data_IF_351465168170
#
_entry.id   IF_351465168170
#
_cell.length_a   1.000
_cell.length_b   1.000
_cell.length_c   1.000
_cell.angle_alpha   90.00
_cell.angle_beta   90.00
_cell.angle_gamma   90.00
#
_symmetry.space_group_name_H-M   'P 1'
#
loop_
_entity.id
_entity.type
_entity.pdbx_description
1 polymer ?
#
# COMPACT_ATOMS: atom_id res chain seq x y z
N UNK A 1 -25.96 46.83 44.64
CA UNK A 1 -25.63 45.62 45.36
C UNK A 1 -26.17 45.00 44.05
N UNK A 2 -24.81 44.96 42.81
CA UNK A 2 -25.93 44.12 41.89
C UNK A 2 -24.51 42.64 41.88
N UNK A 3 -24.76 41.25 42.15
CA UNK A 3 -24.09 40.08 42.40
C UNK A 3 -23.39 40.08 40.40
N UNK A 4 -22.05 39.46 40.65
CA UNK A 4 -21.53 38.89 39.81
C UNK A 4 -21.80 38.09 39.45
N UNK A 5 -22.39 37.25 38.11
CA UNK A 5 -22.47 36.24 37.21
C UNK A 5 -21.48 35.68 36.06
N UNK A 6 -20.50 35.30 36.33
CA UNK A 6 -19.72 34.85 35.69
C UNK A 6 -19.92 33.29 35.98
N UNK A 7 -20.36 32.22 35.54
CA UNK A 7 -19.18 31.04 35.14
C UNK A 7 -18.88 30.31 33.85
N UNK A 8 -17.70 30.34 33.48
CA UNK A 8 -16.97 28.76 33.31
C UNK A 8 -17.21 28.74 31.44
N UNK A 9 -15.67 29.05 31.29
CA UNK A 9 -14.99 27.85 30.50
C UNK A 9 -16.00 26.77 30.11
N UNK A 10 -16.51 26.61 28.83
CA UNK A 10 -16.80 25.86 27.67
C UNK A 10 -15.48 25.76 27.08
N UNK A 11 -14.52 25.25 27.76
CA UNK A 11 -13.64 24.94 26.28
C UNK A 11 -14.20 23.78 26.00
N UNK A 12 -14.95 23.56 25.02
CA UNK A 12 -15.34 22.48 23.93
C UNK A 12 -14.10 22.00 23.42
N UNK A 13 -13.72 20.95 24.37
CA UNK A 13 -13.16 19.69 23.50
C UNK A 13 -13.76 19.72 22.13
N UNK A 14 -12.99 20.06 20.78
CA UNK A 14 -12.85 19.96 19.45
C UNK A 14 -12.44 18.27 19.89
N UNK A 15 -13.37 17.61 20.46
CA UNK A 15 -12.77 15.82 19.99
C UNK A 15 -12.51 15.56 18.78
N UNK A 16 -11.35 15.81 18.50
CA UNK A 16 -10.91 15.88 16.51
C UNK A 16 -11.68 13.87 16.93
N UNK A 17 -12.57 14.10 16.25
CA UNK A 17 -13.37 12.76 15.58
C UNK A 17 -13.60 13.30 14.15
N UNK A 18 -12.13 12.48 13.38
CA UNK A 18 -12.37 12.00 11.92
C UNK A 18 -14.11 11.24 11.30
N UNK A 19 -14.18 12.33 10.25
CA UNK A 19 -15.59 11.60 10.00
C UNK A 19 -15.22 9.98 9.77
N UNK A 20 -16.49 9.50 10.36
CA UNK A 20 -16.44 7.97 10.20
C UNK A 20 -15.43 7.14 9.20
N UNK A 21 -16.00 8.18 7.99
CA UNK A 21 -15.74 7.71 6.41
C UNK A 21 -14.39 8.09 5.55
N UNK A 22 -13.91 9.29 6.99
CA UNK A 22 -12.55 9.47 6.57
C UNK A 22 -11.45 8.56 7.46
N UNK A 23 -11.97 8.01 8.94
CA UNK A 23 -11.55 6.68 9.24
C UNK A 23 -11.24 5.48 8.43
N UNK A 24 -12.12 5.01 7.73
CA UNK A 24 -12.48 3.79 6.96
C UNK A 24 -11.42 4.16 5.50
N UNK A 25 -11.76 5.64 5.14
CA UNK A 25 -10.52 5.56 3.93
C UNK A 25 -9.10 5.32 4.22
N UNK A 26 -8.60 6.12 5.14
CA UNK A 26 -7.23 6.12 5.75
C UNK A 26 -6.96 4.46 6.42
N UNK A 27 -7.96 3.65 6.79
CA UNK A 27 -7.63 2.60 7.40
C UNK A 27 -7.58 1.39 5.68
N UNK A 28 -8.21 1.85 4.90
CA UNK A 28 -8.48 0.97 3.92
C UNK A 28 -7.30 1.13 2.85
N UNK A 29 -6.88 2.59 2.56
CA UNK A 29 -5.62 3.24 1.98
C UNK A 29 -4.40 2.80 2.66
N UNK A 30 -4.00 2.84 4.03
CA UNK A 30 -3.06 2.19 4.65
C UNK A 30 -2.83 0.46 4.70
N UNK A 31 -3.65 -0.15 4.40
CA UNK A 31 -3.93 -1.73 4.59
C UNK A 31 -3.65 -1.88 3.44
N UNK A 32 -4.08 -1.31 2.13
CA UNK A 32 -4.06 -1.26 0.53
C UNK A 32 -2.47 -1.19 0.40
N UNK A 33 -2.14 -0.25 0.59
CA UNK A 33 -0.53 0.15 0.67
C UNK A 33 0.36 -0.92 1.23
N UNK A 34 -0.01 -1.46 2.39
CA UNK A 34 0.74 -2.23 3.33
C UNK A 34 0.88 -3.59 2.51
N UNK A 35 -0.01 -4.24 1.88
CA UNK A 35 -0.35 -5.69 1.21
C UNK A 35 0.91 -5.12 -0.70
N UNK A 36 0.23 -4.06 -1.21
CA UNK A 36 1.28 -3.72 -2.05
C UNK A 36 2.72 -4.15 -2.06
N UNK A 37 3.26 -3.54 -1.38
CA UNK A 37 4.61 -3.62 -0.62
C UNK A 37 4.77 -5.24 -0.29
N UNK A 38 3.93 -5.58 0.20
CA UNK A 38 4.48 -6.90 0.45
C UNK A 38 4.75 -7.80 -0.55
N UNK A 39 3.63 -7.78 -1.53
CA UNK A 39 3.61 -8.65 -2.91
C UNK A 39 4.64 -7.90 -3.94
N UNK A 40 4.63 -7.11 -3.71
CA UNK A 40 6.10 -6.21 -4.22
C UNK A 40 7.41 -6.66 -4.39
N UNK A 41 7.64 -6.96 -2.85
CA UNK A 41 8.85 -7.16 -1.87
C UNK A 41 9.16 -8.69 -2.68
N UNK A 42 7.84 -9.62 -1.91
CA UNK A 42 7.97 -10.98 -2.32
C UNK A 42 8.11 -11.19 -3.77
N UNK A 43 7.64 -10.79 -4.95
CA UNK A 43 8.05 -10.71 -6.14
C UNK A 43 9.21 -10.12 -6.69
N UNK A 44 9.71 -9.32 -6.25
CA UNK A 44 11.09 -8.84 -6.36
C UNK A 44 12.24 -10.29 -5.93
N UNK A 45 12.15 -10.51 -4.89
CA UNK A 45 12.99 -11.18 -4.10
C UNK A 45 12.82 -12.80 -5.00
N UNK A 46 11.90 -13.33 -5.17
CA UNK A 46 11.29 -14.70 -6.23
C UNK A 46 11.98 -14.25 -7.59
N UNK A 47 12.06 -13.22 -8.48
CA UNK A 47 12.70 -12.48 -9.15
C UNK A 47 14.23 -12.84 -9.28
N UNK A 48 15.18 -11.77 -8.33
CA UNK A 48 16.04 -12.31 -8.47
C UNK A 48 17.15 -13.26 -7.85
N UNK A 49 16.39 -13.94 -7.40
CA UNK A 49 16.39 -15.43 -6.61
C UNK A 49 16.75 -16.49 -8.36
N UNK A 50 15.81 -16.14 -8.71
CA UNK A 50 15.46 -17.03 -10.30
C UNK A 50 14.22 -18.10 -9.94
N UNK A 51 13.30 -18.22 -9.04
CA UNK A 51 12.54 -18.76 -8.34
C UNK A 51 11.94 -19.15 -9.13
N UNK A 52 11.09 -20.85 -9.74
CA UNK A 52 9.93 -20.95 -10.24
C UNK A 52 8.86 -20.64 -9.67
N UNK A 53 8.67 -20.63 -8.63
CA UNK A 53 6.89 -20.60 -7.94
C UNK A 53 7.44 -19.37 -7.35
N UNK A 54 6.45 -17.85 -7.99
CA UNK A 54 6.87 -16.47 -7.69
C UNK A 54 5.93 -16.09 -6.30
N UNK A 55 5.23 -17.04 -5.66
CA UNK A 55 4.74 -17.14 -4.50
C UNK A 55 3.46 -15.66 -4.59
N UNK A 56 3.21 -15.35 -5.29
CA UNK A 56 2.25 -14.01 -5.27
C UNK A 56 0.74 -14.51 -6.43
N UNK A 57 -0.35 -14.45 -5.98
CA UNK A 57 -1.41 -14.72 -6.99
C UNK A 57 -1.61 -13.87 -8.11
N UNK A 58 -2.05 -14.06 -9.69
CA UNK A 58 -1.90 -12.70 -10.47
C UNK A 58 -2.95 -12.11 -10.34
N UNK A 59 -4.22 -12.31 -9.41
CA UNK A 59 -5.34 -11.65 -9.36
C UNK A 59 -5.23 -10.98 -8.37
N UNK A 60 -4.63 -11.44 -7.13
CA UNK A 60 -4.23 -10.63 -6.34
C UNK A 60 -3.24 -9.73 -6.16
N UNK A 61 -2.49 -9.98 -6.75
CA UNK A 61 -1.38 -8.97 -7.43
C UNK A 61 -2.08 -7.85 -8.45
N UNK A 62 -2.93 -7.95 -9.53
CA UNK A 62 -3.45 -7.24 -10.10
C UNK A 62 -4.33 -6.18 -9.38
N UNK A 63 -5.18 -7.21 -8.71
CA UNK A 63 -6.10 -6.06 -7.61
C UNK A 63 -5.71 -4.99 -6.69
N UNK A 64 -4.70 -5.73 -6.31
CA UNK A 64 -3.94 -4.82 -4.92
C UNK A 64 -3.34 -3.51 -5.18
N UNK A 65 -2.92 -3.94 -6.81
CA UNK A 65 -1.84 -3.00 -7.66
C UNK A 65 -2.89 -1.86 -8.45
N UNK A 66 -3.81 -2.30 -8.63
CA UNK A 66 -5.23 -1.07 -9.13
C UNK A 66 -5.49 -0.39 -7.89
N UNK A 67 -5.91 -1.20 -6.45
CA UNK A 67 -5.66 -0.47 -5.12
C UNK A 67 -5.36 0.84 -4.72
N UNK A 68 -3.67 0.20 -5.09
CA UNK A 68 -3.09 1.68 -4.96
C UNK A 68 -2.85 2.70 -5.94
N UNK A 69 -2.94 2.36 -6.80
CA UNK A 69 -3.18 3.73 -7.97
C UNK A 69 -4.63 4.24 -7.17
N UNK A 70 -5.24 3.48 -6.92
CA UNK A 70 -6.62 4.70 -6.24
C UNK A 70 -6.20 5.35 -5.15
N UNK A 71 -5.28 4.78 -4.40
CA UNK A 71 -4.70 5.67 -3.12
C UNK A 71 -3.81 6.44 -3.20
N UNK A 72 -2.97 6.56 -4.79
CA UNK A 72 -1.60 7.62 -5.02
C UNK A 72 -2.96 8.47 -5.57
N UNK A 73 -4.20 8.13 -6.49
CA UNK A 73 -5.15 9.35 -6.99
C UNK A 73 -5.38 10.20 -5.81
N UNK A 74 -6.26 9.51 -4.69
CA UNK A 74 -6.82 10.03 -3.34
C UNK A 74 -5.44 10.99 -2.77
N UNK A 75 -3.59 10.69 -2.98
CA UNK A 75 -3.26 11.52 -2.27
C UNK A 75 -2.82 12.78 -2.94
N UNK A 76 -3.02 12.17 -4.77
CA UNK A 76 -3.02 13.54 -5.67
C UNK A 76 -3.93 14.64 -5.37
N UNK A 77 -4.97 14.29 -5.07
CA UNK A 77 -6.15 15.21 -4.84
C UNK A 77 -6.21 16.26 -3.25
N UNK A 78 -5.63 15.62 -2.51
CA UNK A 78 -5.04 16.03 -1.40
C UNK A 78 -6.24 15.39 -0.52
N UNK A 79 -6.88 14.33 -0.64
CA UNK A 79 -7.88 13.51 0.05
C UNK A 79 -6.81 12.49 1.34
N UNK A 80 -5.60 12.14 1.05
CA UNK A 80 -4.77 11.23 2.28
C UNK A 80 -3.66 11.94 1.83
N UNK A 81 -2.82 11.82 2.50
CA UNK A 81 -1.53 11.91 2.98
C UNK A 81 -0.85 11.17 3.05
N UNK A 82 0.10 10.67 2.55
CA UNK A 82 1.21 9.83 2.15
C UNK A 82 2.88 10.31 2.69
N UNK A 83 3.52 9.22 3.27
CA UNK A 83 5.10 9.61 3.57
C UNK A 83 5.68 10.17 2.47
N UNK A 84 5.41 10.58 1.10
CA UNK A 84 6.14 11.43 0.20
C UNK A 84 4.58 11.50 -0.91
N UNK A 85 5.04 12.87 -1.53
CA UNK A 85 4.15 13.83 -2.17
C UNK A 85 3.88 12.47 -3.36
N UNK A 86 3.03 12.38 -3.88
CA UNK A 86 2.74 11.63 -5.24
C UNK A 86 2.38 12.54 -6.82
N UNK A 87 3.06 12.00 -7.34
CA UNK A 87 2.93 12.77 -8.71
C UNK A 87 2.75 11.80 -9.74
N UNK A 88 1.89 12.38 -11.13
CA UNK A 88 1.75 11.55 -12.29
C UNK A 88 2.37 10.62 -12.73
N UNK A 89 3.85 11.05 -12.26
CA UNK A 89 4.94 9.99 -13.16
C UNK A 89 5.25 8.86 -12.10
N UNK A 90 4.89 8.86 -10.56
CA UNK A 90 4.70 7.74 -10.00
C UNK A 90 3.55 6.53 -10.12
N UNK A 91 2.55 7.21 -10.49
CA UNK A 91 1.24 6.37 -10.60
C UNK A 91 1.76 5.61 -12.21
N UNK A 92 2.45 6.34 -13.22
CA UNK A 92 2.80 5.82 -14.29
C UNK A 92 3.71 4.56 -14.04
N UNK A 93 4.49 4.76 -13.30
CA UNK A 93 5.91 4.12 -12.18
C UNK A 93 4.87 2.62 -11.94
N UNK A 94 3.95 3.09 -10.92
CA UNK A 94 3.54 2.24 -10.46
C UNK A 94 2.62 0.99 -11.66
N UNK A 95 1.64 1.74 -12.84
CA UNK A 95 0.89 1.13 -13.68
C UNK A 95 2.45 0.21 -14.77
N UNK A 96 3.26 1.04 -14.56
CA UNK A 96 4.55 -0.20 -15.50
C UNK A 96 5.02 -1.23 -14.38
N UNK A 97 5.36 -1.06 -13.33
CA UNK A 97 5.55 -2.42 -12.35
C UNK A 97 4.10 -3.52 -12.43
N UNK A 98 2.83 -3.23 -12.27
CA UNK A 98 1.83 -3.67 -12.29
C UNK A 98 1.86 -4.60 -13.43
N UNK A 99 2.26 -3.87 -14.28
CA UNK A 99 1.90 -4.80 -15.72
C UNK A 99 3.29 -5.67 -15.96
N UNK A 100 4.57 -5.21 -15.55
CA UNK A 100 5.38 -6.07 -15.77
C UNK A 100 5.45 -7.36 -14.80
N UNK A 101 4.80 -7.31 -13.15
CA UNK A 101 4.51 -8.26 -12.29
C UNK A 101 3.70 -9.06 -13.03
N UNK A 102 2.44 -8.93 -13.61
CA UNK A 102 1.44 -9.36 -14.09
C UNK A 102 1.87 -10.37 -15.28
N UNK A 103 2.95 -9.95 -15.95
CA UNK A 103 3.34 -10.46 -17.07
C UNK A 103 4.00 -11.98 -16.25
N UNK A 104 5.01 -11.27 -15.59
CA UNK A 104 5.99 -12.55 -15.08
C UNK A 104 5.38 -13.71 -14.31
N UNK A 105 4.18 -13.07 -13.67
CA UNK A 105 2.84 -14.38 -12.42
C UNK A 105 2.26 -15.02 -13.67
N UNK A 106 1.82 -14.76 -14.97
CA UNK A 106 1.34 -15.76 -15.84
C UNK A 106 2.21 -15.90 -16.81
N UNK A 107 3.20 -16.62 -16.37
CA UNK A 107 4.53 -17.21 -16.88
C UNK A 107 4.92 -16.43 -18.43
N UNK A 108 5.17 -15.40 -18.35
CA UNK A 108 5.88 -14.22 -19.02
C UNK A 108 6.97 -13.94 -19.06
N UNK A 109 7.62 -13.27 -19.83
CA UNK A 109 9.27 -12.56 -19.64
C UNK A 109 9.09 -12.02 -18.16
N UNK A 110 10.00 -12.44 -17.48
CA UNK A 110 10.63 -11.61 -16.68
C UNK A 110 11.62 -9.91 -16.48
N UNK A 111 11.20 -9.63 -16.88
CA UNK A 111 11.57 -8.11 -17.37
C UNK A 111 13.06 -7.67 -16.34
N UNK A 112 13.97 -7.26 -16.60
CA UNK A 112 15.20 -7.09 -16.13
C UNK A 112 14.90 -5.62 -15.60
N UNK A 113 13.82 -5.16 -15.88
CA UNK A 113 13.32 -3.49 -15.13
C UNK A 113 12.67 -3.84 -13.73
N UNK A 114 12.20 -4.94 -13.56
CA UNK A 114 11.20 -5.13 -12.90
C UNK A 114 12.00 -4.73 -11.54
N UNK A 115 12.54 -5.49 -10.95
CA UNK A 115 13.65 -5.45 -9.44
C UNK A 115 13.70 -3.82 -9.19
N UNK A 116 14.91 -3.13 -10.25
CA UNK A 116 14.93 -1.41 -9.91
C UNK A 116 13.52 -0.99 -10.28
N UNK A 117 12.40 -1.11 -10.57
CA UNK A 117 11.29 -0.39 -10.77
C UNK A 117 10.38 -0.65 -9.44
N UNK A 118 10.12 -1.80 -8.84
CA UNK A 118 9.95 -2.39 -7.62
C UNK A 118 10.34 -1.73 -6.14
N UNK A 119 11.76 -1.21 -6.49
CA UNK A 119 12.87 -0.30 -4.90
C UNK A 119 11.86 1.03 -5.24
N UNK A 120 11.84 1.39 -6.02
CA UNK A 120 11.49 2.75 -6.82
C UNK A 120 9.95 3.13 -6.11
N UNK A 121 8.91 2.16 -6.45
CA UNK A 121 7.53 2.24 -6.31
C UNK A 121 7.43 1.97 -4.61
N UNK A 122 8.15 0.87 -3.96
CA UNK A 122 8.41 1.20 -2.41
C UNK A 122 8.46 2.25 -1.90
N UNK A 123 9.91 2.46 -2.18
CA UNK A 123 10.07 4.32 -1.83
C UNK A 123 9.56 5.40 -1.76
N UNK A 124 8.58 5.21 -3.05
CA UNK A 124 7.09 6.44 -3.45
C UNK A 124 6.65 6.09 -1.95
N UNK A 125 6.07 4.89 -2.12
CA UNK A 125 4.80 4.42 -0.79
C UNK A 125 5.70 4.44 0.49
N UNK A 126 6.64 4.54 1.02
CA UNK A 126 7.11 4.38 2.42
C UNK A 126 8.08 5.38 2.73
N UNK A 127 8.38 6.27 2.04
CA UNK A 127 9.90 7.05 1.64
C UNK A 127 10.39 6.45 2.46
N UNK A 128 11.44 6.85 3.46
CA UNK A 128 13.13 6.34 3.82
C UNK A 128 12.83 5.04 4.71
N UNK A 129 11.47 5.11 5.35
CA UNK A 129 11.04 3.54 6.08
C UNK A 129 10.61 2.51 5.24
N UNK A 130 10.64 2.17 3.59
CA UNK A 130 10.72 1.46 3.00
C UNK A 130 11.46 0.11 3.06
N UNK A 131 12.66 -0.31 3.51
CA UNK A 131 13.40 -1.53 3.89
C UNK A 131 12.38 -1.81 5.29
N UNK A 132 12.11 -1.14 6.48
CA UNK A 132 11.03 -1.71 7.54
C UNK A 132 10.06 -1.90 7.23
N UNK A 133 9.60 -1.22 6.45
CA UNK A 133 7.64 -1.48 5.91
C UNK A 133 7.55 -2.60 5.36
N UNK A 134 8.32 -2.62 4.15
CA UNK A 134 8.36 -3.75 3.69
C UNK A 134 8.73 -5.18 4.12
N UNK A 135 9.64 -5.38 5.04
CA UNK A 135 9.84 -6.48 5.50
C UNK A 135 8.64 -7.02 6.75
N UNK A 136 7.83 -6.26 7.26
CA UNK A 136 7.49 -5.99 8.49
C UNK A 136 5.19 -6.38 7.26
N UNK A 137 5.31 -5.76 5.97
CA UNK A 137 4.36 -6.25 5.21
C UNK A 137 4.90 -7.25 4.13
N UNK A 138 5.77 -7.94 4.25
CA UNK A 138 5.65 -9.70 3.16
C UNK A 138 5.17 -10.49 4.95
N UNK A 139 5.41 -10.20 5.81
CA UNK A 139 4.15 -11.72 7.09
C UNK A 139 3.08 -10.97 7.00
N UNK A 140 2.47 -9.92 6.68
CA UNK A 140 1.35 -9.59 6.48
C UNK A 140 0.65 -10.08 4.39
N UNK A 141 1.29 -9.78 3.86
CA UNK A 141 0.85 -10.28 2.57
C UNK A 141 0.77 -11.66 2.23
N UNK A 142 1.94 -12.30 3.30
CA UNK A 142 1.67 -14.32 3.01
C UNK A 142 0.45 -14.43 4.22
N UNK A 143 -0.06 -14.30 5.19
CA UNK A 143 -0.81 -14.31 6.00
C UNK A 143 -2.19 -14.10 5.19
N UNK A 144 -2.37 -13.31 3.97
CA UNK A 144 -3.73 -12.49 3.27
C UNK A 144 -3.42 -13.59 2.36
N UNK A 145 -2.53 -13.98 1.43
CA UNK A 145 -2.72 -14.91 0.49
C UNK A 145 -3.24 -16.12 1.11
N UNK A 146 -2.50 -16.88 2.47
CA UNK A 146 -2.91 -17.99 3.05
C UNK A 146 -4.57 -17.99 3.31
N UNK A 147 -5.32 -16.97 3.67
CA UNK A 147 -6.34 -17.17 3.57
C UNK A 147 -7.32 -17.37 2.71
N UNK A 148 -7.07 -16.36 1.60
CA UNK A 148 -7.48 -16.49 0.10
C UNK A 148 -7.41 -17.55 -0.68
N UNK A 149 -6.27 -18.18 -0.64
CA UNK A 149 -5.35 -18.88 -1.40
C UNK A 149 -4.67 -20.12 -0.69
N UNK A 150 -5.18 -20.79 0.72
CA UNK A 150 -5.15 -21.89 0.93
C UNK A 150 -3.92 -23.02 0.10
N UNK A 151 -2.79 -23.11 0.44
CA UNK A 151 -1.91 -24.42 -0.35
C UNK A 151 -2.69 -25.81 0.52
N UNK A 152 -3.49 -25.60 0.03
CA UNK A 152 -4.33 -27.42 0.00
C UNK A 152 -2.93 -28.29 -0.10
N UNK A 153 -2.42 -28.52 1.21
CA UNK A 153 -1.72 -29.71 1.44
C UNK A 153 -1.98 -30.82 1.90
N UNK A 154 -1.64 -31.65 0.80
CA UNK A 154 -1.85 -33.11 0.66
C UNK A 154 -3.29 -34.03 1.02
#
# INVERSE_FOLDING_TARGET
MSHPDQPLTNEEEEEDLLDEEEEDLLDWATMTVLYAVGYIRILADAIERGDADLQVDPMAWENTLTAVEGVMAEQMRGHLHGPTPITMEDVERMQRLRSLGFAALSGGERSPEFCPLALRCMETLFGQDWKRASRDAVSCAHALNQEFHPRNGT
#
